data_IF_858714112822
#
_entry.id   IF_858714112822
#
_cell.length_a   1.000
_cell.length_b   1.000
_cell.length_c   1.000
_cell.angle_alpha   90.00
_cell.angle_beta   90.00
_cell.angle_gamma   90.00
#
_symmetry.space_group_name_H-M   'P 1'
#
loop_
_entity.id
_entity.type
_entity.pdbx_description
1 polymer ?
#
# COMPACT_ATOMS: atom_id res chain seq x y z
N UNK A 1 48.42 -4.51 -16.25
CA UNK A 1 47.83 -3.68 -15.38
C UNK A 1 46.94 -3.40 -15.80
N UNK A 2 46.19 -2.24 -17.27
CA UNK A 2 44.82 -1.78 -17.48
C UNK A 2 43.66 -2.57 -17.14
N UNK A 3 43.60 -3.66 -16.75
CA UNK A 3 42.71 -5.06 -16.63
C UNK A 3 42.19 -4.70 -15.31
N UNK A 4 43.30 -4.91 -14.37
CA UNK A 4 43.27 -4.86 -13.16
C UNK A 4 43.06 -3.93 -12.45
N UNK A 5 43.14 -2.77 -12.80
CA UNK A 5 42.54 -1.30 -12.44
C UNK A 5 41.08 -1.31 -12.56
N UNK A 6 40.52 -1.87 -13.78
CA UNK A 6 39.28 -2.07 -14.21
C UNK A 6 38.75 -2.75 -13.31
N UNK A 7 38.80 -3.82 -12.87
CA UNK A 7 38.59 -5.05 -11.95
C UNK A 7 37.97 -4.29 -10.78
N UNK A 8 39.17 -3.35 -10.25
CA UNK A 8 39.29 -2.81 -8.70
C UNK A 8 38.59 -1.70 -8.98
N UNK A 9 38.46 -0.92 -10.14
CA UNK A 9 37.41 0.15 -10.01
C UNK A 9 35.81 -0.34 -9.96
N UNK A 10 35.42 -1.56 -10.26
CA UNK A 10 34.30 -1.92 -10.70
C UNK A 10 33.66 -3.06 -8.78
N UNK A 11 34.80 -3.24 -8.52
CA UNK A 11 34.49 -3.49 -6.76
C UNK A 11 34.25 -2.03 -5.60
N UNK A 12 35.12 -1.56 -6.13
CA UNK A 12 35.21 0.33 -5.01
C UNK A 12 33.68 0.35 -5.87
N UNK A 13 33.08 0.52 -7.13
CA UNK A 13 31.58 1.12 -7.36
C UNK A 13 30.25 0.62 -6.61
N UNK A 14 30.97 -0.99 -6.82
CA UNK A 14 29.95 -1.94 -6.15
C UNK A 14 29.56 -1.83 -4.83
N UNK A 15 30.76 -1.36 -3.82
CA UNK A 15 30.54 -1.34 -2.41
C UNK A 15 30.44 -0.25 -2.19
N UNK A 16 30.47 0.92 -2.76
CA UNK A 16 29.65 1.74 -2.07
C UNK A 16 27.71 2.19 -2.31
N UNK A 17 27.52 1.10 -3.14
CA UNK A 17 26.04 1.10 -3.63
C UNK A 17 24.93 0.87 -2.20
N UNK A 18 26.13 0.03 -0.97
CA UNK A 18 25.33 -0.21 -0.12
C UNK A 18 25.23 0.69 1.51
N UNK A 19 25.41 2.07 1.12
CA UNK A 19 26.12 3.44 2.08
C UNK A 19 24.98 4.13 2.61
N UNK A 20 23.68 3.68 1.61
CA UNK A 20 22.81 5.06 1.72
C UNK A 20 21.89 4.77 3.02
N UNK A 21 21.69 4.66 3.98
CA UNK A 21 21.15 4.80 5.66
C UNK A 21 20.54 6.23 5.27
N UNK A 22 19.13 5.85 4.63
CA UNK A 22 18.54 7.10 4.57
C UNK A 22 17.92 7.24 5.98
N UNK A 23 18.49 8.48 6.57
CA UNK A 23 17.85 9.18 7.74
C UNK A 23 16.38 9.02 7.73
N UNK A 24 15.95 8.05 8.01
CA UNK A 24 14.38 7.91 7.66
C UNK A 24 13.68 8.61 9.16
N UNK A 25 13.25 9.79 8.89
CA UNK A 25 12.21 10.40 9.96
C UNK A 25 11.54 9.58 10.27
N UNK A 26 11.64 9.35 11.90
CA UNK A 26 10.71 8.22 12.50
C UNK A 26 9.26 8.80 12.54
N UNK A 27 8.24 7.91 11.97
CA UNK A 27 6.97 8.13 11.68
C UNK A 27 6.31 8.12 12.91
N UNK A 28 5.91 9.11 13.25
CA UNK A 28 5.50 8.55 14.64
C UNK A 28 4.22 8.59 14.83
N UNK A 29 3.33 7.28 15.29
CA UNK A 29 2.33 6.34 15.86
C UNK A 29 1.40 7.27 15.80
N UNK A 30 0.95 8.67 16.41
CA UNK A 30 -0.01 9.20 16.35
C UNK A 30 -0.26 9.75 14.69
N UNK A 31 0.82 9.88 13.74
CA UNK A 31 0.63 10.29 12.73
C UNK A 31 -0.15 9.35 11.72
N UNK A 32 -0.55 8.43 12.01
CA UNK A 32 -0.86 7.10 11.38
C UNK A 32 -2.23 6.32 11.48
N UNK A 33 -2.43 5.55 10.59
CA UNK A 33 -3.75 4.66 11.22
C UNK A 33 -3.32 3.67 12.30
N UNK A 34 -4.32 3.67 13.20
CA UNK A 34 -4.09 2.54 13.83
C UNK A 34 -4.01 0.57 13.43
N UNK A 35 -3.57 -0.35 13.76
CA UNK A 35 -4.40 -1.02 13.22
C UNK A 35 -5.27 -1.91 12.85
N UNK A 36 -6.32 -1.46 13.40
CA UNK A 36 -8.52 -1.68 13.19
C UNK A 36 -8.11 -0.85 12.01
N UNK A 37 -8.08 0.58 12.11
CA UNK A 37 -8.11 1.92 11.18
C UNK A 37 -7.34 1.57 9.52
N UNK A 38 -6.42 0.83 9.83
CA UNK A 38 -5.50 0.25 8.52
C UNK A 38 -5.86 -0.38 7.91
N UNK A 39 -6.69 -1.69 8.40
CA UNK A 39 -7.47 -3.04 7.98
C UNK A 39 -8.86 -2.70 7.87
N UNK A 40 -9.63 -1.67 7.88
CA UNK A 40 -11.09 -1.58 7.29
C UNK A 40 -10.36 -0.15 6.31
N UNK A 41 -9.44 0.12 5.99
CA UNK A 41 -8.75 1.37 4.89
C UNK A 41 -8.63 0.06 4.13
N UNK A 42 -7.67 -1.21 4.09
CA UNK A 42 -7.60 -1.81 3.06
C UNK A 42 -8.49 -2.85 2.86
N UNK A 43 -9.42 -3.00 3.47
CA UNK A 43 -11.03 -3.78 3.05
C UNK A 43 -11.66 -2.33 1.67
N UNK A 44 -11.92 -1.41 2.16
CA UNK A 44 -12.34 -0.29 1.49
C UNK A 44 -11.68 -0.02 0.24
N UNK A 45 -10.23 0.02 0.13
CA UNK A 45 -9.27 0.34 -0.94
C UNK A 45 -9.22 -0.75 -2.22
N UNK A 46 -9.61 -2.43 -1.20
CA UNK A 46 -9.47 -3.42 -2.32
C UNK A 46 -11.01 -3.29 -2.87
N UNK A 47 -12.15 -3.19 -2.27
CA UNK A 47 -13.25 -3.32 -2.94
C UNK A 47 -13.44 -2.09 -3.98
N UNK A 48 -12.91 -1.04 -3.76
CA UNK A 48 -12.25 -0.09 -4.55
C UNK A 48 -11.66 0.03 -5.82
N UNK A 49 -10.95 -0.73 -5.47
CA UNK A 49 -9.64 -1.04 -7.05
C UNK A 49 -10.41 -1.77 -7.85
N UNK A 50 -11.29 -3.48 -7.10
CA UNK A 50 -11.99 -4.35 -7.53
C UNK A 50 -12.92 -3.67 -8.23
N UNK A 51 -13.75 -2.74 -7.63
CA UNK A 51 -15.04 -2.09 -8.81
C UNK A 51 -14.29 -1.06 -9.96
N UNK A 52 -13.29 -0.80 -9.65
CA UNK A 52 -12.63 0.57 -10.95
C UNK A 52 -12.23 -0.73 -12.14
N UNK A 53 -11.47 -1.54 -11.68
CA UNK A 53 -11.15 -2.29 -12.53
C UNK A 53 -12.21 -3.33 -13.15
N UNK A 54 -13.60 -3.45 -12.52
CA UNK A 54 -14.47 -4.34 -13.01
C UNK A 54 -15.46 -2.97 -14.41
N UNK A 55 -15.04 -2.34 -14.09
CA UNK A 55 -15.50 -0.67 -15.29
C UNK A 55 -14.95 -0.97 -16.12
N UNK A 56 -13.33 -1.08 -15.95
CA UNK A 56 -12.23 -0.94 -16.68
C UNK A 56 -12.52 -1.99 -17.98
N UNK A 57 -12.85 -3.05 -17.64
CA UNK A 57 -12.81 -4.75 -18.39
C UNK A 57 -14.55 -4.17 -18.89
N UNK A 58 -14.99 -3.58 -18.45
CA UNK A 58 -16.41 -3.26 -19.64
C UNK A 58 -15.95 -2.05 -20.64
N UNK A 59 -15.04 -1.69 -20.71
CA UNK A 59 -14.62 -0.61 -21.61
C UNK A 59 -14.78 0.77 -21.35
N UNK A 60 -14.93 1.18 -19.66
CA UNK A 60 -15.49 1.92 -19.42
C UNK A 60 -14.21 2.66 -19.35
N UNK A 61 -14.37 4.21 -19.59
CA UNK A 61 -13.06 5.24 -19.02
C UNK A 61 -13.24 5.47 -17.40
N UNK A 62 -12.55 5.01 -16.46
CA UNK A 62 -12.18 4.70 -14.68
C UNK A 62 -12.16 6.59 -14.66
N UNK A 63 -11.23 7.39 -15.27
CA UNK A 63 -10.74 8.55 -14.88
C UNK A 63 -11.76 9.23 -13.88
N UNK A 64 -12.93 9.43 -14.29
CA UNK A 64 -13.45 10.07 -12.85
C UNK A 64 -14.31 9.10 -11.99
N UNK A 65 -14.27 8.08 -12.19
CA UNK A 65 -14.63 7.18 -11.55
C UNK A 65 -13.74 6.90 -10.13
N UNK A 66 -11.92 7.11 -10.33
CA UNK A 66 -11.17 6.67 -9.69
C UNK A 66 -10.93 7.99 -8.49
N UNK A 67 -10.96 9.42 -9.34
CA UNK A 67 -10.77 10.62 -8.54
C UNK A 67 -12.13 10.44 -7.52
N UNK A 68 -13.61 10.05 -8.02
CA UNK A 68 -14.91 9.96 -7.22
C UNK A 68 -14.22 9.41 -5.93
N UNK A 69 -13.78 8.09 -6.50
CA UNK A 69 -14.08 7.20 -4.98
C UNK A 69 -12.90 7.43 -4.33
N UNK A 70 -11.56 8.19 -4.67
CA UNK A 70 -10.81 7.89 -3.59
C UNK A 70 -10.82 9.11 -2.87
N UNK A 71 -11.51 10.39 -3.45
CA UNK A 71 -11.94 11.31 -2.51
C UNK A 71 -13.42 10.61 -1.57
N UNK A 72 -13.97 10.18 -2.14
CA UNK A 72 -15.05 9.35 -0.73
C UNK A 72 -14.08 8.08 0.33
N UNK A 73 -12.95 7.72 -0.21
CA UNK A 73 -12.59 7.10 0.57
C UNK A 73 -11.74 8.45 1.80
N UNK A 74 -11.43 9.17 1.26
CA UNK A 74 -10.51 10.10 2.09
C UNK A 74 -11.43 10.89 2.97
N UNK A 75 -12.76 11.42 2.30
CA UNK A 75 -13.57 11.82 3.20
C UNK A 75 -14.37 10.56 4.40
N UNK A 76 -14.37 9.32 4.17
CA UNK A 76 -14.77 8.37 4.93
C UNK A 76 -14.07 8.02 6.30
N UNK A 77 -12.60 8.21 5.90
CA UNK A 77 -11.47 8.28 6.92
C UNK A 77 -11.02 9.67 7.44
N UNK A 78 -11.71 10.79 6.70
CA UNK A 78 -11.37 12.19 7.76
C UNK A 78 -9.75 12.37 7.72
N UNK A 79 -9.37 12.22 5.98
CA UNK A 79 -7.93 12.06 6.29
C UNK A 79 -7.43 12.34 4.81
N UNK A 80 -6.18 13.24 4.51
CA UNK A 80 -5.67 13.32 3.10
C UNK A 80 -4.67 12.02 2.71
N UNK A 81 -4.35 11.97 1.22
CA UNK A 81 -3.42 10.92 1.13
C UNK A 81 -1.86 11.31 1.52
N UNK A 82 -1.76 12.12 2.36
CA UNK A 82 -0.18 12.18 3.18
C UNK A 82 -0.29 11.10 4.61
N UNK A 83 -1.64 11.13 4.75
CA UNK A 83 -1.54 10.51 5.87
C UNK A 83 -2.27 8.73 5.56
N UNK A 84 -2.88 8.55 4.54
CA UNK A 84 -2.49 6.93 4.06
C UNK A 84 -1.00 6.59 3.32
N UNK A 85 -0.31 7.35 2.55
CA UNK A 85 1.22 7.43 2.13
C UNK A 85 2.16 7.31 3.36
N UNK A 86 1.73 8.18 4.47
CA UNK A 86 2.43 7.63 5.59
C UNK A 86 1.88 6.65 6.70
N UNK A 87 0.92 6.14 7.03
CA UNK A 87 0.51 4.55 7.06
C UNK A 87 0.89 3.56 6.96
N UNK A 88 0.57 3.68 5.30
CA UNK A 88 1.52 2.82 4.44
C UNK A 88 2.56 2.28 4.98
N UNK A 89 3.75 3.52 4.76
CA UNK A 89 5.31 3.51 5.05
C UNK A 89 5.49 3.05 6.45
N UNK A 90 5.14 3.46 7.39
CA UNK A 90 4.51 2.76 8.81
C UNK A 90 4.36 1.90 9.20
N UNK A 91 3.49 1.07 8.43
CA UNK A 91 3.28 -0.52 8.80
C UNK A 91 4.36 -1.18 7.79
N UNK A 92 4.52 -1.23 6.54
CA UNK A 92 5.50 -1.38 5.93
C UNK A 92 6.98 -1.75 6.45
N UNK A 93 7.19 -1.05 7.40
CA UNK A 93 8.93 -1.12 8.17
C UNK A 93 8.36 -2.25 8.83
N UNK A 94 7.01 -2.81 9.33
CA UNK A 94 6.63 -4.00 10.10
C UNK A 94 5.92 -4.87 9.04
N UNK A 95 6.57 -5.82 8.27
CA UNK A 95 6.65 -6.46 7.60
C UNK A 95 5.44 -7.64 7.99
N UNK A 96 5.93 -8.42 8.95
CA UNK A 96 5.22 -9.49 9.31
C UNK A 96 3.31 -8.98 10.05
N UNK A 97 3.39 -7.72 10.49
CA UNK A 97 2.15 -6.62 11.01
C UNK A 97 1.25 -6.41 10.11
N UNK A 98 2.12 -5.83 8.59
CA UNK A 98 1.18 -5.05 7.64
C UNK A 98 0.66 -6.92 6.79
N UNK A 99 1.51 -7.90 6.67
CA UNK A 99 0.81 -9.44 6.46
C UNK A 99 -0.33 -9.83 6.87
N UNK A 100 -0.03 -9.35 8.32
CA UNK A 100 -1.51 -10.32 9.29
C UNK A 100 -2.80 -8.86 8.71
N UNK A 101 -2.57 -7.53 8.87
CA UNK A 101 -3.36 -6.43 8.64
C UNK A 101 -4.39 -7.00 6.94
N UNK A 102 -3.16 -7.21 5.96
CA UNK A 102 -4.03 -7.94 4.77
C UNK A 102 -4.53 -8.83 4.92
N UNK A 103 -4.19 -10.04 5.44
CA UNK A 103 -4.47 -11.42 5.51
C UNK A 103 -6.10 -10.96 6.21
N UNK A 104 -6.19 -10.47 7.33
CA UNK A 104 -7.36 -10.00 7.69
C UNK A 104 -8.67 -9.07 7.10
N UNK A 105 -7.89 -8.19 6.28
CA UNK A 105 -8.98 -7.94 5.43
C UNK A 105 -9.39 -8.13 4.37
N UNK A 106 -8.31 -9.54 4.04
CA UNK A 106 -8.69 -10.20 2.93
C UNK A 106 -9.80 -11.56 3.16
N UNK A 107 -9.87 -11.75 4.75
CA UNK A 107 -10.68 -12.78 5.32
C UNK A 107 -12.14 -12.23 5.47
N UNK A 108 -11.88 -10.53 5.86
CA UNK A 108 -13.13 -10.21 6.33
C UNK A 108 -13.99 -10.05 4.31
N UNK A 109 -13.27 -9.71 3.45
CA UNK A 109 -13.37 -9.88 2.01
C UNK A 109 -14.42 -11.06 1.65
N UNK A 110 -14.20 -12.30 2.18
CA UNK A 110 -14.01 -13.44 1.69
C UNK A 110 -15.64 -13.59 2.73
N UNK A 111 -15.36 -13.75 3.60
CA UNK A 111 -16.41 -13.76 4.62
C UNK A 111 -18.01 -12.65 4.18
N UNK A 112 -17.93 -11.56 3.83
CA UNK A 112 -18.89 -11.10 3.10
C UNK A 112 -18.95 -11.13 1.73
N UNK A 113 -18.42 -12.14 1.06
CA UNK A 113 -19.21 -12.60 -0.37
C UNK A 113 -19.40 -13.73 -0.33
N UNK A 114 -18.87 -14.55 0.83
CA UNK A 114 -20.06 -15.70 1.27
C UNK A 114 -21.11 -15.74 1.83
N UNK A 115 -21.31 -14.52 2.85
CA UNK A 115 -22.53 -14.00 3.14
C UNK A 115 -23.89 -13.12 2.34
N UNK A 116 -22.82 -12.79 0.91
CA UNK A 116 -23.75 -12.13 -0.10
C UNK A 116 -24.09 -13.43 -1.50
N UNK A 117 -23.52 -14.67 -1.35
CA UNK A 117 -23.58 -15.76 -2.22
C UNK A 117 -24.81 -16.50 -1.33
N UNK A 118 -24.93 -16.55 0.07
CA UNK A 118 -25.89 -17.37 0.49
C UNK A 118 -27.06 -16.97 0.41
N UNK A 119 -27.55 -15.43 0.38
CA UNK A 119 -28.56 -14.95 -0.25
C UNK A 119 -29.20 -14.89 -1.24
N UNK A 120 -28.65 -15.39 -2.21
CA UNK A 120 -28.66 -15.10 -3.33
C UNK A 120 -29.53 -16.83 -3.88
#
# INVERSE_FOLDING_TARGET
>A
MLKQLISISLIVVLSTACSFKKQTAEISPDSVFTEDSMKLLLIDFYLTEASLRQLERSGKDVSLHSVHYYDLMLEKYNCDTSKITRSYQYWSRQPEKLQQLTNQALDSLIIMETILQDKK
#
